data_IF_422968101227
#
_entry.id   IF_422968101227
#
_cell.length_a   1.000
_cell.length_b   1.000
_cell.length_c   1.000
_cell.angle_alpha   90.00
_cell.angle_beta   90.00
_cell.angle_gamma   90.00
#
_symmetry.space_group_name_H-M   'P 1'
#
loop_
_entity.id
_entity.type
_entity.pdbx_description
1 polymer ?
#
# COMPACT_ATOMS: atom_id res chain seq x y z
N UNK A 1 -4.89 -27.34 -16.44
CA UNK A 1 -5.46 -26.31 -16.27
C UNK A 1 -6.13 -26.44 -15.13
N UNK A 2 -5.47 -25.98 -13.92
CA UNK A 2 -6.73 -25.98 -12.83
C UNK A 2 -8.00 -25.50 -12.84
N UNK A 3 -8.66 -25.70 -12.40
CA UNK A 3 -10.45 -24.81 -12.51
C UNK A 3 -10.22 -24.19 -11.91
N UNK A 4 -10.82 -23.26 -12.02
CA UNK A 4 -11.41 -22.06 -11.24
C UNK A 4 -11.99 -22.45 -9.89
N UNK A 5 -12.60 -23.17 -9.55
CA UNK A 5 -13.33 -24.12 -8.19
C UNK A 5 -12.06 -24.77 -7.42
N UNK A 6 -11.30 -25.09 -8.06
CA UNK A 6 -10.29 -25.73 -6.95
C UNK A 6 -9.08 -24.81 -6.78
N UNK A 7 -9.34 -23.81 -7.16
CA UNK A 7 -7.98 -22.69 -7.15
C UNK A 7 -8.22 -21.60 -5.92
N UNK A 8 -9.22 -21.61 -5.44
CA UNK A 8 -9.39 -20.99 -4.11
C UNK A 8 -10.25 -21.76 -2.66
N UNK A 9 -9.95 -23.11 -2.74
CA UNK A 9 -9.65 -23.67 -1.56
C UNK A 9 -8.41 -24.12 -1.21
N UNK A 10 -8.33 -23.37 0.05
CA UNK A 10 -6.84 -24.01 0.84
C UNK A 10 -7.60 -25.29 1.69
N UNK A 11 -6.79 -26.03 1.31
CA UNK A 11 -6.71 -27.64 1.55
C UNK A 11 -6.28 -27.56 2.92
N UNK A 12 -6.09 -26.48 3.41
CA UNK A 12 -5.46 -26.37 5.26
C UNK A 12 -5.61 -25.33 6.13
N UNK A 13 -7.20 -25.36 6.11
CA UNK A 13 -7.48 -23.94 7.15
C UNK A 13 -7.89 -24.88 7.79
N UNK A 14 -7.02 -24.70 9.63
CA UNK A 14 -7.60 -24.86 10.90
C UNK A 14 -9.02 -25.16 11.11
N UNK A 15 -9.74 -25.76 11.33
CA UNK A 15 -10.91 -25.75 11.95
C UNK A 15 -11.21 -25.31 13.37
N UNK A 16 -10.10 -25.47 14.35
CA UNK A 16 -10.08 -25.55 15.36
C UNK A 16 -9.60 -23.58 15.96
N UNK A 17 -9.24 -22.96 14.97
CA UNK A 17 -9.59 -21.76 14.70
C UNK A 17 -10.53 -20.63 14.47
N UNK A 18 -10.16 -19.54 14.97
CA UNK A 18 -11.84 -18.57 14.22
C UNK A 18 -10.59 -17.70 13.40
N UNK A 19 -11.08 -17.07 12.26
CA UNK A 19 -10.54 -15.92 11.59
C UNK A 19 -11.20 -14.56 11.41
N UNK A 20 -10.57 -13.82 10.92
CA UNK A 20 -10.97 -12.44 10.24
C UNK A 20 -9.92 -11.83 9.43
N UNK A 21 -10.66 -11.08 8.48
CA UNK A 21 -9.45 -10.88 7.56
C UNK A 21 -9.87 -9.24 6.98
N UNK A 22 -8.77 -8.32 7.74
CA UNK A 22 -8.90 -6.69 7.67
C UNK A 22 -8.25 -6.58 5.97
N UNK A 23 -8.60 -5.62 5.66
CA UNK A 23 -8.24 -4.86 4.09
C UNK A 23 -8.11 -3.45 4.71
N UNK A 24 -6.71 -2.52 4.11
CA UNK A 24 -5.94 -1.03 4.46
C UNK A 24 -6.11 -0.99 3.27
N UNK A 25 -5.83 0.15 2.53
CA UNK A 25 -5.59 0.76 1.31
C UNK A 25 -4.92 2.38 1.19
N UNK A 26 -3.18 2.55 0.95
CA UNK A 26 -2.79 3.64 0.87
C UNK A 26 -2.14 3.88 -0.25
N UNK A 27 -2.22 5.50 -0.49
CA UNK A 27 -1.50 5.80 -1.73
C UNK A 27 0.20 6.51 -1.14
N UNK A 28 1.26 5.94 -1.29
CA UNK A 28 2.26 7.09 -1.16
C UNK A 28 2.72 7.85 -2.49
N UNK A 29 2.32 8.85 -2.38
CA UNK A 29 2.62 10.29 -3.40
C UNK A 29 3.56 11.50 -2.87
N UNK A 30 4.81 11.85 -3.71
CA UNK A 30 5.42 11.95 -2.87
C UNK A 30 6.05 12.39 -1.82
N UNK A 31 6.47 11.05 -0.88
CA UNK A 31 6.70 10.36 0.16
C UNK A 31 5.77 10.63 1.48
N UNK A 32 4.15 11.42 0.62
CA UNK A 32 3.25 11.32 1.69
C UNK A 32 2.61 9.99 1.59
N UNK A 33 1.84 9.75 2.71
CA UNK A 33 1.18 8.73 2.63
C UNK A 33 0.05 9.38 3.03
N UNK A 34 -1.04 8.72 2.21
CA UNK A 34 -2.51 8.63 2.43
C UNK A 34 -3.50 7.89 2.58
N UNK A 35 -4.52 7.38 3.32
CA UNK A 35 -5.31 6.78 3.07
C UNK A 35 -6.50 6.67 2.33
N UNK A 36 -6.77 5.44 1.68
CA UNK A 36 -7.66 5.90 0.23
C UNK A 36 -9.21 5.15 0.82
N UNK A 37 -9.13 4.66 1.92
CA UNK A 37 -10.35 4.43 2.43
C UNK A 37 -11.00 5.12 3.63
N UNK A 38 -9.75 6.44 4.07
CA UNK A 38 -10.53 7.19 5.22
C UNK A 38 -11.75 7.85 4.75
N UNK A 39 -12.49 8.15 5.14
CA UNK A 39 -13.73 9.19 4.27
C UNK A 39 -13.15 10.43 4.21
N UNK A 40 -13.79 11.15 3.09
CA UNK A 40 -12.99 12.31 3.17
C UNK A 40 -14.42 13.29 3.56
N UNK A 41 -13.94 14.59 3.84
CA UNK A 41 -14.80 15.50 4.67
C UNK A 41 -16.24 14.98 3.26
N UNK A 42 -16.21 15.42 2.18
CA UNK A 42 -17.37 15.31 1.06
C UNK A 42 -18.38 14.11 1.41
N UNK A 43 -17.66 12.99 1.54
CA UNK A 43 -18.88 12.13 1.88
C UNK A 43 -19.46 11.94 3.37
N UNK A 44 -19.07 13.27 4.38
CA UNK A 44 -20.28 13.62 5.32
C UNK A 44 -20.50 15.28 4.56
N UNK A 45 -20.70 15.69 3.59
CA UNK A 45 -21.60 16.63 2.83
C UNK A 45 -22.64 16.29 2.47
N UNK A 46 -23.66 15.72 4.10
CA UNK A 46 -25.35 15.88 4.10
C UNK A 46 -25.60 17.52 3.89
N UNK A 47 -26.03 17.83 2.55
CA UNK A 47 -26.91 18.67 2.99
C UNK A 47 -27.33 19.37 3.80
N UNK A 48 -26.91 20.21 4.61
CA UNK A 48 -27.68 20.93 5.86
C UNK A 48 -28.29 22.29 4.94
N UNK A 49 -29.65 21.51 5.12
CA UNK A 49 -30.88 22.72 4.87
C UNK A 49 -30.93 23.40 5.71
N UNK A 50 -30.98 24.80 5.37
CA UNK A 50 -31.69 26.13 5.95
C UNK A 50 -33.18 25.22 6.74
N UNK A 51 -33.82 26.79 7.25
CA UNK A 51 -35.68 26.31 7.97
C UNK A 51 -35.77 26.67 6.47
N UNK A 52 -35.30 27.63 5.45
CA UNK A 52 -35.83 28.25 4.42
C UNK A 52 -35.82 27.08 3.15
N UNK A 53 -35.36 26.02 3.56
CA UNK A 53 -35.21 25.24 2.00
C UNK A 53 -34.37 25.33 0.86
N UNK A 54 -33.00 26.32 1.57
CA UNK A 54 -31.93 26.69 0.11
C UNK A 54 -30.66 25.60 0.31
N UNK A 55 -29.97 25.04 0.20
CA UNK A 55 -28.74 24.65 0.26
C UNK A 55 -27.70 25.73 0.91
N UNK A 56 -27.23 25.46 1.80
CA UNK A 56 -26.02 26.32 2.52
C UNK A 56 -24.36 26.09 1.55
N UNK A 57 -24.32 26.91 0.64
CA UNK A 57 -22.96 26.76 0.28
C UNK A 57 -21.65 26.54 1.47
N UNK A 58 -21.06 25.74 1.97
CA UNK A 58 -19.75 26.07 2.87
C UNK A 58 -19.06 26.54 2.22
N UNK A 59 -17.73 27.01 2.43
CA UNK A 59 -17.11 27.59 1.90
C UNK A 59 -16.01 26.52 1.89
N UNK A 60 -15.78 25.86 0.50
CA UNK A 60 -14.88 24.26 0.99
C UNK A 60 -13.52 24.70 0.32
N UNK A 61 -12.81 25.31 1.41
CA UNK A 61 -11.36 25.00 1.50
C UNK A 61 -10.90 23.74 1.47
N UNK A 62 -10.40 23.55 -0.02
CA UNK A 62 -9.67 22.65 -0.14
C UNK A 62 -8.46 22.33 1.18
N UNK A 63 -8.92 21.11 2.05
CA UNK A 63 -7.49 21.02 3.19
C UNK A 63 -6.99 19.86 2.36
N UNK A 64 -5.59 20.06 2.35
CA UNK A 64 -4.69 18.89 1.60
C UNK A 64 -4.87 17.89 2.78
N UNK A 65 -5.23 16.22 2.55
CA UNK A 65 -5.53 15.15 3.29
C UNK A 65 -3.92 15.80 4.43
N UNK A 66 -3.77 15.24 5.52
CA UNK A 66 -2.75 14.96 6.45
C UNK A 66 -2.38 13.75 6.09
N UNK A 67 -0.87 13.78 5.43
CA UNK A 67 0.42 12.42 5.60
C UNK A 67 -0.02 11.63 6.56
N UNK A 68 -0.23 10.60 6.45
CA UNK A 68 0.22 9.36 7.97
C UNK A 68 1.34 9.23 8.35
N UNK A 69 1.51 8.61 8.85
CA UNK A 69 3.36 8.56 10.17
C UNK A 69 3.34 7.18 9.87
N UNK A 70 4.69 6.56 9.58
CA UNK A 70 4.94 5.68 9.70
C UNK A 70 5.34 5.22 11.11
N UNK A 71 5.40 4.13 12.12
CA UNK A 71 5.53 3.61 13.32
C UNK A 71 5.91 2.54 12.91
N UNK A 72 6.60 1.94 14.32
CA UNK A 72 7.51 0.66 14.20
C UNK A 72 6.81 -0.06 15.56
N UNK A 73 6.17 -1.10 15.34
CA UNK A 73 5.83 -1.71 16.11
C UNK A 73 6.61 -2.52 17.73
N UNK A 74 6.33 -3.11 18.35
CA UNK A 74 7.56 -4.50 19.24
C UNK A 74 7.85 -5.11 18.90
N UNK A 75 7.71 -5.42 17.89
CA UNK A 75 8.59 -6.55 16.58
C UNK A 75 9.27 -5.84 15.77
N UNK A 76 9.54 -4.61 15.45
CA UNK A 76 10.28 -3.72 15.18
C UNK A 76 9.48 -4.17 13.13
N UNK A 77 8.37 -4.40 13.29
CA UNK A 77 7.64 -4.00 12.25
C UNK A 77 7.39 -2.73 11.79
N UNK A 78 7.50 -2.47 10.44
CA UNK A 78 6.75 -0.69 10.49
C UNK A 78 5.45 -0.98 9.95
N UNK A 79 4.30 -0.22 10.16
CA UNK A 79 3.15 0.23 9.65
C UNK A 79 2.76 1.64 9.65
N UNK A 80 1.35 1.82 8.66
CA UNK A 80 0.93 3.25 8.88
C UNK A 80 0.13 3.38 9.69
N UNK A 81 0.23 4.55 11.00
CA UNK A 81 0.07 4.68 12.26
C UNK A 81 -1.59 5.71 11.59
N UNK A 82 -2.97 5.06 12.23
CA UNK A 82 -4.11 5.66 12.09
C UNK A 82 -4.72 5.51 10.58
N UNK A 83 -3.90 4.61 9.91
CA UNK A 83 -4.69 4.07 9.12
C UNK A 83 -5.93 3.11 9.06
N UNK A 84 -7.07 3.30 8.43
CA UNK A 84 -8.29 2.44 8.63
C UNK A 84 -8.22 0.96 8.13
N UNK A 85 -8.75 0.29 8.85
CA UNK A 85 -8.13 -1.24 8.37
C UNK A 85 -10.14 -1.66 8.47
N UNK A 86 -10.19 -2.31 7.50
CA UNK A 86 -11.95 -2.69 7.14
C UNK A 86 -12.27 -4.26 7.49
N UNK A 87 -12.80 -4.56 8.67
CA UNK A 87 -13.01 -5.97 7.99
C UNK A 87 -14.35 -6.37 7.49
N UNK A 88 -13.45 -7.77 6.62
CA UNK A 88 -14.18 -8.21 5.26
C UNK A 88 -14.45 -9.31 5.59
N UNK A 89 -15.52 -9.90 5.09
CA UNK A 89 -15.94 -11.47 5.15
C UNK A 89 -16.14 -12.27 3.75
N UNK A 90 -15.61 -11.68 2.77
CA UNK A 90 -15.91 -12.28 1.42
C UNK A 90 -14.71 -11.56 0.05
N UNK A 91 -14.42 -12.39 -0.82
CA UNK A 91 -13.76 -11.84 -2.07
C UNK A 91 -13.45 -10.45 -2.12
N UNK A 92 -15.49 -10.50 -2.32
CA UNK A 92 -16.17 -9.64 -3.23
C UNK A 92 -16.22 -8.32 -2.11
N UNK A 93 -16.62 -8.33 -0.88
CA UNK A 93 -16.38 -7.25 -0.08
C UNK A 93 -15.04 -7.04 0.10
N UNK A 94 -13.94 -7.29 -0.25
CA UNK A 94 -12.82 -7.06 -0.60
C UNK A 94 -12.44 -6.36 -1.53
N UNK A 95 -13.07 -6.73 -2.43
CA UNK A 95 -12.68 -6.09 -3.92
C UNK A 95 -13.30 -4.75 -4.40
N UNK A 96 -15.02 -5.02 -3.24
CA UNK A 96 -15.61 -3.65 -3.26
C UNK A 96 -14.82 -2.37 -2.46
N UNK A 97 -14.06 -2.65 -1.30
CA UNK A 97 -13.51 -2.16 -0.73
C UNK A 97 -11.96 -1.64 -1.34
N UNK A 98 -11.50 -2.68 -2.54
CA UNK A 98 -10.08 -2.26 -3.50
C UNK A 98 -11.20 -1.21 -4.27
N UNK A 99 -12.25 -1.24 -5.30
CA UNK A 99 -12.63 -0.33 -6.03
C UNK A 99 -12.86 0.97 -5.56
N UNK A 100 -13.31 1.14 -4.53
CA UNK A 100 -14.01 2.01 -2.97
C UNK A 100 -12.39 2.68 -3.52
N UNK A 101 -10.86 2.21 -2.90
CA UNK A 101 -10.02 3.27 -2.98
C UNK A 101 -9.49 3.92 -4.37
N UNK A 102 -9.75 2.88 -5.01
CA UNK A 102 -9.04 3.05 -6.88
C UNK A 102 -9.99 3.82 -7.10
N UNK A 103 -11.11 4.49 -6.91
CA UNK A 103 -12.38 5.67 -7.32
C UNK A 103 -11.20 6.90 -6.82
N UNK A 104 -10.98 6.49 -5.26
CA UNK A 104 -10.70 7.84 -4.28
C UNK A 104 -9.34 8.19 -4.74
N UNK A 105 -8.34 7.59 -5.14
CA UNK A 105 -7.11 7.52 -5.93
C UNK A 105 -7.37 8.50 -7.41
N UNK A 106 -8.01 7.73 -8.17
CA UNK A 106 -8.48 9.27 -9.44
C UNK A 106 -9.47 10.09 -9.13
N UNK A 107 -9.95 10.25 -7.91
CA UNK A 107 -10.50 11.86 -7.86
C UNK A 107 -9.62 12.52 -7.30
N UNK A 108 -8.95 11.66 -6.09
CA UNK A 108 -7.59 12.84 -5.81
C UNK A 108 -6.64 13.65 -6.79
N UNK A 109 -6.11 12.42 -8.03
CA UNK A 109 -5.09 12.36 -8.93
C UNK A 109 -5.79 13.94 -9.64
N UNK A 110 -7.06 13.76 -10.53
CA UNK A 110 -7.81 14.95 -10.95
C UNK A 110 -7.98 16.09 -10.22
N UNK A 111 -8.05 16.40 -9.14
CA UNK A 111 -8.42 17.44 -8.21
C UNK A 111 -7.06 18.20 -7.43
N UNK A 112 -5.61 17.42 -7.46
CA UNK A 112 -4.33 17.55 -7.29
C UNK A 112 -3.68 17.72 -8.90
N UNK A 113 -4.16 17.35 -9.55
CA UNK A 113 -3.42 17.37 -11.10
C UNK A 113 -1.89 16.52 -11.01
N UNK A 114 -2.55 15.43 -10.23
CA UNK A 114 -1.70 14.18 -9.95
C UNK A 114 -1.46 12.89 -11.39
N UNK A 115 -0.91 12.13 -11.86
CA UNK A 115 -0.98 10.92 -12.44
C UNK A 115 -0.81 9.92 -11.37
N UNK A 116 -2.01 8.63 -12.04
CA UNK A 116 -1.94 7.72 -10.96
C UNK A 116 -0.59 6.81 -11.42
N UNK A 117 -0.18 7.34 -12.98
CA UNK A 117 1.55 6.45 -12.67
C UNK A 117 2.81 6.85 -11.60
N UNK A 118 2.26 8.26 -10.88
CA UNK A 118 3.11 8.94 -10.24
C UNK A 118 2.76 8.85 -8.98
N UNK A 119 2.27 8.13 -8.86
CA UNK A 119 2.27 7.45 -6.87
C UNK A 119 2.29 6.21 -6.93
N UNK A 120 3.15 5.46 -5.54
CA UNK A 120 2.79 3.90 -5.52
C UNK A 120 1.57 3.95 -4.44
N UNK A 121 1.04 2.32 -5.01
CA UNK A 121 0.11 2.04 -3.77
C UNK A 121 -0.16 0.94 -3.19
N UNK A 122 -0.46 0.53 -1.93
CA UNK A 122 -0.52 -0.69 -1.40
C UNK A 122 -1.84 -0.54 -0.75
N UNK A 123 -2.11 -2.09 -1.45
CA UNK A 123 -3.23 -2.83 -0.84
C UNK A 123 -2.93 -3.55 0.10
N UNK A 124 -3.64 -4.01 1.56
CA UNK A 124 -2.85 -4.85 2.29
C UNK A 124 -3.93 -5.52 3.03
N UNK A 125 -3.66 -6.73 3.11
CA UNK A 125 -4.96 -7.72 3.65
C UNK A 125 -4.06 -8.45 4.97
N UNK A 126 -4.94 -8.24 5.96
CA UNK A 126 -4.37 -9.16 6.89
C UNK A 126 -5.28 -10.06 7.53
N UNK A 127 -4.73 -11.01 7.76
CA UNK A 127 -5.40 -12.16 8.47
C UNK A 127 -4.76 -12.13 10.00
N UNK A 128 -5.99 -12.49 10.71
CA UNK A 128 -5.77 -13.02 12.40
C UNK A 128 -6.33 -14.29 12.05
N UNK A 129 -5.56 -15.01 13.52
CA UNK A 129 -5.83 -16.37 13.27
C UNK A 129 -5.98 -16.72 15.02
N UNK A 130 -7.06 -16.73 15.66
CA UNK A 130 -6.81 -17.43 16.73
C UNK A 130 -7.58 -18.38 17.62
N UNK A 131 -7.08 -19.30 18.06
CA UNK A 131 -7.72 -20.84 18.41
C UNK A 131 -8.92 -20.68 19.01
N UNK A 132 -9.84 -21.86 18.87
CA UNK A 132 -11.47 -21.97 19.57
C UNK A 132 -10.82 -23.01 20.81
N UNK A 133 -11.60 -22.72 21.94
CA UNK A 133 -11.86 -23.67 22.72
C UNK A 133 -11.85 -24.93 22.39
N UNK A 134 -11.79 -25.60 23.49
CA UNK A 134 -11.93 -27.53 23.18
C UNK A 134 -13.35 -27.50 22.81
N UNK A 135 -14.22 -26.85 22.77
CA UNK A 135 -15.54 -27.11 22.21
C UNK A 135 -16.03 -26.29 20.96
N UNK A 136 -15.08 -25.91 20.70
CA UNK A 136 -15.06 -25.35 19.42
C UNK A 136 -15.92 -24.06 19.33
N UNK A 137 -16.29 -23.62 20.54
CA UNK A 137 -17.53 -22.54 20.54
C UNK A 137 -17.20 -21.17 20.99
N UNK A 138 -16.08 -21.04 21.55
CA UNK A 138 -14.98 -19.63 22.08
C UNK A 138 -13.90 -19.59 21.53
N UNK A 139 -13.21 -18.20 21.26
CA UNK A 139 -12.05 -17.99 20.79
C UNK A 139 -11.21 -17.58 22.32
N UNK A 140 -10.34 -18.18 22.58
CA UNK A 140 -9.26 -18.50 23.73
C UNK A 140 -8.83 -17.19 23.61
N UNK A 141 -9.27 -16.38 24.87
CA UNK A 141 -8.18 -15.14 25.31
C UNK A 141 -7.16 -15.14 25.60
N UNK A 142 -6.08 -16.13 24.88
CA UNK A 142 -5.00 -15.75 25.19
C UNK A 142 -4.57 -15.13 23.89
N UNK A 143 -4.14 -13.79 24.14
CA UNK A 143 -3.68 -12.64 23.12
C UNK A 143 -2.12 -13.48 22.25
N UNK A 144 -1.52 -14.24 23.17
CA UNK A 144 -0.08 -14.52 22.56
C UNK A 144 -0.29 -15.80 22.13
N UNK A 145 -1.56 -16.27 21.58
CA UNK A 145 -1.90 -17.06 20.36
C UNK A 145 -2.57 -16.67 19.16
N UNK A 146 -2.39 -15.52 19.44
CA UNK A 146 -3.19 -14.61 18.45
C UNK A 146 -1.93 -14.50 16.94
N UNK A 147 -2.62 -15.11 15.75
CA UNK A 147 -1.31 -15.37 14.48
C UNK A 147 -1.66 -13.96 13.94
N UNK A 148 -1.21 -13.06 13.46
CA UNK A 148 -1.26 -12.32 12.42
C UNK A 148 -0.31 -12.64 11.02
N UNK A 149 -0.71 -12.36 9.70
CA UNK A 149 -0.15 -12.38 9.19
C UNK A 149 -0.91 -11.50 7.68
N UNK A 150 -0.02 -11.66 6.62
CA UNK A 150 0.08 -9.71 6.39
C UNK A 150 0.53 -10.33 4.43
N UNK A 151 -0.70 -9.87 3.82
CA UNK A 151 -0.22 -9.90 2.93
C UNK A 151 -0.41 -8.32 1.78
N UNK A 152 0.92 -8.21 0.98
CA UNK A 152 0.92 -6.36 1.01
C UNK A 152 0.94 -6.91 -1.02
N UNK A 153 -0.05 -6.25 -1.50
CA UNK A 153 0.14 -5.99 -3.11
C UNK A 153 0.22 -4.19 -3.14
N UNK A 154 1.79 -3.96 -3.99
CA UNK A 154 2.06 -3.33 -3.71
C UNK A 154 2.28 -2.85 -5.16
N UNK A 155 1.81 -1.78 -6.08
CA UNK A 155 1.51 -1.19 -7.26
C UNK A 155 2.77 0.12 -7.36
N UNK A 156 3.87 -0.16 -7.98
CA UNK A 156 4.84 0.92 -7.81
C UNK A 156 5.08 1.83 -9.09
N UNK A 157 4.97 3.32 -8.87
CA UNK A 157 4.66 4.05 -9.64
C UNK A 157 5.83 4.27 -10.96
N UNK A 158 5.58 4.09 -12.01
CA UNK A 158 6.34 4.15 -13.34
C UNK A 158 7.79 4.81 -13.05
N UNK A 159 8.80 4.35 -13.73
CA UNK A 159 10.04 4.21 -13.79
C UNK A 159 10.79 5.20 -14.67
N UNK A 160 9.74 5.86 -15.63
CA UNK A 160 10.40 6.19 -16.88
C UNK A 160 10.94 7.83 -16.78
N UNK A 161 11.81 8.26 -17.39
CA UNK A 161 12.62 9.31 -17.66
C UNK A 161 11.96 10.13 -17.57
N UNK A 162 12.50 11.29 -16.36
CA UNK A 162 11.35 12.95 -16.67
C UNK A 162 11.86 13.67 -17.56
N UNK A 163 12.48 13.35 -18.65
CA UNK A 163 13.01 14.11 -19.69
C UNK A 163 12.19 13.90 -21.11
N UNK A 164 11.11 12.60 -20.77
CA UNK A 164 10.28 12.31 -21.35
C UNK A 164 8.83 12.50 -21.68
N UNK A 165 8.67 12.95 -20.72
CA UNK A 165 7.49 13.89 -20.05
C UNK A 165 6.97 14.80 -20.46
N UNK A 166 8.08 15.64 -20.61
CA UNK A 166 7.90 17.47 -20.86
C UNK A 166 7.40 18.22 -19.91
N UNK A 167 7.80 17.43 -18.44
CA UNK A 167 7.79 17.87 -16.96
C UNK A 167 7.85 19.76 -16.89
N UNK A 168 7.33 20.28 -16.80
CA UNK A 168 7.43 22.18 -16.53
C UNK A 168 7.60 22.35 -15.01
N UNK A 169 8.19 23.37 -14.38
CA UNK A 169 8.16 23.36 -13.28
C UNK A 169 7.71 22.65 -11.81
N UNK A 170 6.66 22.75 -11.11
CA UNK A 170 6.10 21.60 -9.94
C UNK A 170 6.65 20.29 -10.52
N UNK A 171 5.93 19.93 -11.64
CA UNK A 171 6.11 18.52 -12.15
C UNK A 171 7.52 18.12 -11.90
N UNK A 172 8.37 18.63 -12.25
CA UNK A 172 9.94 18.24 -12.43
C UNK A 172 10.13 17.59 -10.87
N UNK A 173 9.96 18.66 -9.91
CA UNK A 173 9.98 18.39 -8.81
C UNK A 173 9.52 16.40 -8.04
N UNK A 174 8.04 16.50 -8.59
CA UNK A 174 7.32 15.58 -8.57
C UNK A 174 8.05 14.84 -9.11
N UNK A 175 8.44 14.31 -10.65
CA UNK A 175 9.30 13.24 -10.91
C UNK A 175 10.49 12.91 -10.35
N UNK A 176 10.87 14.10 -9.99
CA UNK A 176 12.60 13.93 -8.95
C UNK A 176 12.48 13.24 -7.97
N UNK A 177 11.05 13.03 -7.19
CA UNK A 177 10.36 12.41 -5.80
C UNK A 177 9.78 11.31 -6.19
N UNK A 178 9.50 10.94 -7.17
CA UNK A 178 9.49 9.44 -7.82
C UNK A 178 10.29 8.27 -8.13
N UNK A 179 10.66 8.97 -8.98
CA UNK A 179 12.32 8.44 -9.24
C UNK A 179 12.75 8.10 -8.23
N UNK A 180 13.35 9.07 -7.31
CA UNK A 180 14.31 8.92 -6.08
C UNK A 180 13.16 8.14 -5.31
N UNK A 181 12.22 7.50 -5.23
CA UNK A 181 11.64 6.46 -4.00
C UNK A 181 12.34 4.79 -5.11
N UNK A 182 12.16 4.96 -6.65
CA UNK A 182 12.26 3.44 -7.19
C UNK A 182 14.01 3.72 -6.91
N UNK A 183 14.95 5.06 -7.40
CA UNK A 183 16.44 4.59 -7.23
C UNK A 183 16.67 4.49 -5.62
N UNK A 184 16.14 4.73 -4.79
CA UNK A 184 16.31 4.43 -3.22
C UNK A 184 16.09 2.94 -2.92
N UNK A 185 14.82 2.22 -3.57
CA UNK A 185 14.32 1.01 -3.33
C UNK A 185 15.55 0.15 -4.04
N UNK A 186 16.30 0.36 -5.53
CA UNK A 186 17.16 -0.14 -6.20
C UNK A 186 18.96 -0.32 -4.86
N UNK A 187 19.07 1.00 -4.35
CA UNK A 187 20.13 1.42 -3.35
C UNK A 187 20.15 0.37 -2.74
N UNK A 188 18.66 0.00 -1.80
CA UNK A 188 18.69 -0.75 -0.95
C UNK A 188 18.85 -2.02 -1.28
N UNK A 189 18.53 -2.39 -2.42
CA UNK A 189 18.55 -3.95 -3.22
C UNK A 189 20.47 -4.17 -3.25
N UNK A 190 21.16 -3.54 -3.87
CA UNK A 190 21.93 -3.18 -4.06
C UNK A 190 22.89 -3.51 -2.78
N UNK A 191 22.34 -2.66 -1.91
CA UNK A 191 23.77 -2.59 -0.98
C UNK A 191 23.18 -4.08 0.25
N UNK A 192 21.83 -4.47 0.12
CA UNK A 192 21.99 -5.60 1.05
C UNK A 192 22.29 -6.64 0.29
N UNK A 193 22.43 -6.73 -1.32
CA UNK A 193 22.97 -7.79 -2.34
C UNK A 193 24.91 -7.76 -1.83
N UNK A 194 25.58 -6.37 -1.77
CA UNK A 194 26.78 -5.79 -1.17
C UNK A 194 26.74 -6.61 0.14
N UNK A 195 26.16 -6.48 1.03
CA UNK A 195 26.30 -7.17 2.25
C UNK A 195 26.14 -8.34 2.72
N UNK A 196 25.62 -9.32 1.63
CA UNK A 196 25.10 -11.02 1.64
C UNK A 196 26.68 -11.23 1.06
N UNK A 197 27.03 -10.76 -0.11
CA UNK A 197 28.25 -11.33 -1.16
C UNK A 197 29.74 -11.11 -0.72
N UNK A 198 29.99 -9.75 -0.16
CA UNK A 198 30.98 -9.58 0.79
C UNK A 198 31.10 -9.35 1.98
N UNK A 199 30.28 -10.26 3.28
CA UNK A 199 30.46 -10.28 4.09
C UNK A 199 30.35 -8.39 4.95
N UNK A 200 30.04 -7.67 4.19
CA UNK A 200 29.93 -6.26 4.64
C UNK A 200 29.03 -6.01 5.55
N UNK A 201 28.78 -5.13 6.45
CA UNK A 201 27.43 -4.65 7.69
C UNK A 201 27.33 -3.10 7.15
N UNK A 202 27.25 -2.77 5.71
CA UNK A 202 26.91 -1.55 5.30
C UNK A 202 25.10 -1.25 5.50
N UNK A 203 25.05 0.01 6.37
CA UNK A 203 23.66 0.41 6.78
C UNK A 203 22.91 0.99 4.97
N UNK A 204 21.81 -0.17 5.48
CA UNK A 204 20.58 0.75 3.88
C UNK A 204 20.03 1.21 4.28
N UNK A 205 19.40 2.22 3.33
CA UNK A 205 18.93 3.56 3.51
C UNK A 205 17.88 3.49 3.45
N UNK A 206 16.59 2.65 4.00
CA UNK A 206 15.84 2.47 3.81
C UNK A 206 14.42 3.64 4.48
N UNK A 207 15.47 4.22 4.81
CA UNK A 207 14.57 5.64 5.81
C UNK A 207 14.47 6.68 4.54
N UNK A 208 15.11 6.67 3.50
CA UNK A 208 15.07 7.76 2.73
C UNK A 208 13.63 7.35 1.77
N UNK A 209 13.12 6.97 1.65
CA UNK A 209 11.71 6.26 1.06
C UNK A 209 10.26 5.83 2.06
N UNK A 210 9.13 6.56 1.87
CA UNK A 210 8.39 5.43 2.56
C UNK A 210 8.33 4.44 1.76
N UNK A 211 8.18 4.13 1.36
CA UNK A 211 7.90 2.60 0.55
C UNK A 211 9.41 1.86 1.10
N UNK A 212 10.66 2.16 0.81
CA UNK A 212 11.53 1.21 1.59
C UNK A 212 11.64 1.39 2.98
N UNK A 213 10.84 2.57 3.71
CA UNK A 213 10.82 2.22 5.14
C UNK A 213 9.36 1.30 5.56
N UNK A 214 8.49 1.30 4.77
CA UNK A 214 7.27 0.07 5.32
C UNK A 214 7.67 -0.84 5.25
N UNK A 215 8.45 -1.75 3.83
CA UNK A 215 8.69 -2.57 3.38
C UNK A 215 10.31 -3.17 4.27
N UNK A 216 11.09 -2.09 5.11
CA UNK A 216 12.27 -2.34 5.57
C UNK A 216 12.18 -4.59 5.79
N UNK A 217 11.15 -4.67 6.94
CA UNK A 217 11.45 -6.08 7.50
C UNK A 217 11.25 -7.08 6.23
N UNK A 218 10.49 -7.02 5.34
CA UNK A 218 10.70 -7.89 4.41
C UNK A 218 11.86 -7.86 3.22
N UNK A 219 12.41 -6.65 4.00
CA UNK A 219 13.94 -6.76 3.02
C UNK A 219 14.99 -7.41 3.96
N UNK A 220 14.74 -7.32 5.22
CA UNK A 220 15.48 -7.56 6.18
C UNK A 220 15.41 -9.36 6.18
N UNK A 221 14.30 -9.65 5.41
CA UNK A 221 14.13 -11.19 5.65
C UNK A 221 12.94 -11.66 6.86
N UNK A 222 12.00 -10.64 7.31
CA UNK A 222 10.94 -10.98 7.57
C UNK A 222 9.61 -11.61 6.67
N UNK A 223 9.34 -12.75 6.13
CA UNK A 223 8.45 -12.83 5.25
C UNK A 223 9.24 -13.29 4.21
N UNK A 224 7.78 -13.43 2.81
CA UNK A 224 8.49 -13.32 1.59
C UNK A 224 7.93 -12.19 0.65
N UNK A 225 8.99 -12.13 0.13
CA UNK A 225 8.82 -10.99 -1.01
C UNK A 225 9.30 -11.89 -2.77
N UNK A 226 7.92 -11.14 -3.59
CA UNK A 226 8.25 -11.56 -5.26
C UNK A 226 7.41 -10.58 -5.77
N UNK A 227 8.61 -9.62 -6.72
CA UNK A 227 8.53 -9.44 -7.19
C UNK A 227 8.44 -9.68 -8.60
N UNK A 228 7.64 -8.71 -9.54
CA UNK A 228 6.82 -8.78 -10.47
C UNK A 228 7.66 -7.74 -11.36
N UNK A 229 8.38 -7.78 -12.53
CA UNK A 229 9.04 -6.87 -13.85
C UNK A 229 8.05 -6.79 -15.14
N UNK A 230 7.61 -5.62 -14.81
CA UNK A 230 6.99 -5.31 -16.28
C UNK A 230 8.16 -4.62 -17.16
N UNK A 231 8.16 -5.27 -18.67
CA UNK A 231 9.15 -4.32 -19.18
C UNK A 231 8.44 -4.31 -20.54
N UNK A 232 8.74 -3.22 -20.93
CA UNK A 232 8.47 -2.61 -22.51
C UNK A 232 9.05 -3.33 -23.77
N UNK A 233 8.68 -4.50 -24.72
CA UNK A 233 9.68 -5.16 -25.70
C UNK A 233 10.37 -3.90 -26.74
N UNK A 234 9.61 -2.66 -26.76
CA UNK A 234 10.19 -1.51 -27.74
C UNK A 234 11.53 -0.97 -27.96
N UNK A 235 12.41 -1.41 -29.00
CA UNK A 235 13.88 -0.99 -28.85
C UNK A 235 14.14 0.25 -28.55
N UNK A 236 13.24 1.53 -28.83
CA UNK A 236 13.61 2.61 -28.36
C UNK A 236 13.26 2.80 -26.59
N UNK A 237 12.93 1.95 -25.42
CA UNK A 237 13.27 1.24 -24.59
C UNK A 237 14.11 0.62 -23.72
N UNK A 238 15.29 -0.15 -24.78
CA UNK A 238 16.06 -0.87 -24.57
C UNK A 238 16.86 -0.65 -23.02
N UNK A 239 17.84 0.78 -23.48
CA UNK A 239 18.26 1.27 -21.91
C UNK A 239 17.63 1.36 -21.10
N UNK A 240 16.54 1.70 -20.48
CA UNK A 240 15.61 1.61 -19.56
C UNK A 240 15.19 0.61 -19.07
N UNK A 241 14.90 -0.70 -20.06
CA UNK A 241 14.67 -1.82 -20.14
C UNK A 241 15.78 -2.36 -19.00
N UNK A 242 17.16 -2.64 -19.53
CA UNK A 242 18.35 -2.85 -18.68
C UNK A 242 18.60 -2.51 -17.51
N UNK A 243 18.22 -1.39 -17.04
CA UNK A 243 18.70 -1.15 -15.56
C UNK A 243 17.30 -1.52 -14.96
N UNK A 244 15.90 -2.28 -15.81
CA UNK A 244 15.32 -2.98 -14.18
C UNK A 244 15.73 -4.52 -14.48
N UNK A 245 16.81 -4.67 -15.32
CA UNK A 245 16.92 -6.40 -15.10
C UNK A 245 18.17 -6.28 -14.26
#
# INVERSE_FOLDING_TARGET
MISGEESYKAEAVDEDCAYSVFVSYIEIYNNYIYDLLEDSAEDLIKPKWNAGGTPVRQNTEFIPPQSKLLREDFNHNMYVAGCLELEVRSAEEAFQVFWKGQKRRKVANTRLNRESSRSHSVFIIKLAQAPLDADGDNILQDKNQVTLSQLCLVDLAGSERTMRTGAEGTRIREAGNINQSLLTLRTCIEVLRENQLCGTNKMVPYRDSKVTHLFKNYFDGEGKVKMVVCVNPKAGDYEETLVKL
#
